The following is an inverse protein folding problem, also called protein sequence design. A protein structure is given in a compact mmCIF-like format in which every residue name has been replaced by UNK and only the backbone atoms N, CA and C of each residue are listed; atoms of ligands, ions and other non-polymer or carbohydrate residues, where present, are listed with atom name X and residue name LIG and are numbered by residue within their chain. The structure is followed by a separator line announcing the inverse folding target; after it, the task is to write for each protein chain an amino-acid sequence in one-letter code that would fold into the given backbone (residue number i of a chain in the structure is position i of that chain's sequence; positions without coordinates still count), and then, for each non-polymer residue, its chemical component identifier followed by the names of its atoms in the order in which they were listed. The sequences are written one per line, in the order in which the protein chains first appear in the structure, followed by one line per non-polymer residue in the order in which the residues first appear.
data_IF_392766141271
#
_entry.id   IF_392766141271
#
_cell.length_a   1.000
_cell.length_b   1.000
_cell.length_c   1.000
_cell.angle_alpha   90.00
_cell.angle_beta   90.00
_cell.angle_gamma   90.00
#
_symmetry.space_group_name_H-M   'P 1'
#
loop_
_entity.id
_entity.type
_entity.pdbx_description
1 polymer ?
#
# COMPACT_ATOMS: atom_id res chain seq x y z
N UNK A 1 -16.44 18.43 14.03
CA UNK A 1 -15.57 18.43 14.54
C UNK A 1 -14.90 17.52 13.02
N UNK A 2 -13.97 17.69 12.82
CA UNK A 2 -13.13 17.16 11.54
C UNK A 2 -12.35 15.76 12.30
N UNK A 3 -12.67 14.36 12.04
CA UNK A 3 -11.91 13.25 12.25
C UNK A 3 -10.82 13.18 11.40
N UNK A 4 -10.17 12.65 12.18
CA UNK A 4 -8.76 12.45 11.49
C UNK A 4 -8.66 11.47 10.13
N UNK A 5 -8.38 11.48 9.21
CA UNK A 5 -7.97 10.91 8.05
C UNK A 5 -7.17 9.55 8.25
N UNK A 6 -7.55 8.16 7.90
CA UNK A 6 -6.75 7.00 8.01
C UNK A 6 -6.42 6.56 6.40
N UNK A 7 -5.57 5.73 6.47
CA UNK A 7 -5.04 5.23 5.51
C UNK A 7 -4.10 3.85 5.46
N UNK A 8 -4.71 3.04 4.81
CA UNK A 8 -3.53 1.48 4.67
C UNK A 8 -2.78 2.16 3.37
N UNK A 9 -1.74 1.53 3.72
CA UNK A 9 -0.18 1.90 2.73
C UNK A 9 -0.13 0.37 3.07
N UNK A 10 -0.64 -0.16 1.78
CA UNK A 10 0.14 -1.51 1.38
C UNK A 10 0.98 -2.20 0.47
N UNK A 11 2.08 -2.77 0.54
CA UNK A 11 3.35 -3.06 0.29
C UNK A 11 3.77 -4.35 0.38
N UNK A 12 4.38 -4.87 -0.69
CA UNK A 12 5.44 -6.48 -0.64
C UNK A 12 6.56 -5.96 0.25
N UNK A 13 6.41 -7.04 0.96
CA UNK A 13 8.16 -6.99 1.95
C UNK A 13 9.01 -6.99 1.45
N UNK A 14 9.71 -5.76 1.26
CA UNK A 14 10.98 -6.11 0.50
C UNK A 14 11.84 -6.80 0.54
N UNK A 15 12.18 -7.74 1.50
CA UNK A 15 12.72 -9.27 1.37
C UNK A 15 12.07 -10.07 0.78
N UNK A 16 11.01 -10.09 0.21
CA UNK A 16 10.61 -11.38 -0.71
C UNK A 16 10.33 -10.52 -2.06
N UNK A 17 10.65 -9.49 -2.66
CA UNK A 17 10.97 -8.97 -3.81
C UNK A 17 12.04 -9.52 -4.58
N UNK A 18 11.59 -9.91 -5.95
CA UNK A 18 12.43 -10.71 -6.73
C UNK A 18 13.00 -9.64 -7.44
N UNK A 19 14.06 -9.56 -6.85
CA UNK A 19 14.98 -8.45 -7.79
C UNK A 19 15.76 -8.52 -8.96
N UNK A 20 15.48 -9.56 -9.55
CA UNK A 20 15.96 -10.26 -10.89
C UNK A 20 15.00 -9.78 -11.80
N UNK A 21 13.77 -9.46 -11.09
CA UNK A 21 12.49 -9.34 -12.53
C UNK A 21 12.62 -7.92 -13.02
N UNK A 22 12.53 -8.12 -14.42
CA UNK A 22 13.34 -6.94 -14.95
C UNK A 22 11.89 -5.85 -15.56
N UNK A 23 10.86 -5.90 -14.90
CA UNK A 23 9.89 -4.37 -14.23
C UNK A 23 10.09 -4.05 -13.33
N UNK A 24 11.26 -4.25 -12.53
CA UNK A 24 11.72 -3.42 -11.15
C UNK A 24 12.78 -2.27 -12.28
N UNK A 25 12.57 -1.03 -11.73
CA UNK A 25 13.57 -0.32 -12.08
C UNK A 25 15.13 -0.84 -11.51
N UNK A 26 15.99 0.01 -12.47
CA UNK A 26 17.31 -0.50 -11.89
C UNK A 26 17.47 0.28 -11.18
N UNK A 27 18.64 -0.57 -10.45
CA UNK A 27 19.00 -0.06 -8.78
C UNK A 27 18.64 -0.01 -7.65
N UNK A 28 17.27 -0.70 -7.66
CA UNK A 28 15.88 -1.23 -6.85
C UNK A 28 16.73 -2.00 -5.90
N UNK A 29 16.62 -1.59 -4.72
CA UNK A 29 17.17 -2.35 -3.59
C UNK A 29 16.08 -2.43 -2.13
N UNK A 30 16.03 -3.43 -1.29
CA UNK A 30 15.34 -3.62 -0.03
C UNK A 30 15.52 -2.53 0.51
N UNK A 31 16.88 -1.65 0.83
CA UNK A 31 16.82 -0.56 1.52
C UNK A 31 16.15 0.62 0.90
N UNK A 32 16.35 0.62 -0.26
CA UNK A 32 15.73 1.56 -1.35
C UNK A 32 14.04 1.52 -1.01
N UNK A 33 13.85 0.29 -0.78
CA UNK A 33 11.86 0.67 -0.91
C UNK A 33 11.58 0.80 0.65
N UNK A 34 12.60 0.77 1.59
CA UNK A 34 12.47 0.49 3.21
C UNK A 34 12.56 2.14 3.38
N UNK A 35 13.17 2.68 2.70
CA UNK A 35 13.76 4.31 2.61
C UNK A 35 12.68 4.96 2.06
N UNK A 36 11.64 4.86 0.82
CA UNK A 36 11.14 5.23 0.24
C UNK A 36 9.34 5.11 1.18
N UNK A 37 9.52 3.99 1.52
CA UNK A 37 8.43 3.82 2.17
C UNK A 37 8.26 4.44 3.85
N UNK A 38 9.63 4.60 4.24
CA UNK A 38 9.29 5.70 5.80
C UNK A 38 9.16 7.20 5.17
N UNK A 39 9.87 7.48 4.24
CA UNK A 39 9.44 9.25 3.32
C UNK A 39 7.88 9.20 3.27
N UNK A 40 7.32 8.17 2.59
CA UNK A 40 5.55 8.33 2.13
C UNK A 40 4.95 8.17 3.98
N UNK A 41 5.21 7.58 4.50
CA UNK A 41 4.81 7.07 5.85
C UNK A 41 4.77 8.88 6.42
N UNK A 42 6.29 9.25 6.47
CA UNK A 42 6.05 11.08 7.00
C UNK A 42 5.62 12.00 6.10
N UNK A 43 5.12 11.55 4.85
CA UNK A 43 4.74 12.63 4.07
C UNK A 43 3.00 12.45 4.44
N UNK A 44 2.29 11.48 5.10
CA UNK A 44 1.31 10.85 5.04
C UNK A 44 1.07 11.64 6.45
N UNK A 45 1.80 11.74 7.62
CA UNK A 45 1.70 12.19 8.97
C UNK A 45 1.72 13.83 8.92
N UNK A 46 2.97 14.37 8.10
CA UNK A 46 2.63 16.13 7.64
C UNK A 46 1.54 16.28 7.36
N UNK A 47 0.55 15.77 6.74
CA UNK A 47 -0.70 15.82 6.18
C UNK A 47 -1.70 15.93 7.31
N UNK A 48 -1.47 15.51 8.40
CA UNK A 48 -2.35 15.12 9.75
C UNK A 48 -3.21 13.91 9.64
N UNK A 49 -2.70 13.25 8.63
CA UNK A 49 -3.49 11.76 8.71
C UNK A 49 -2.59 10.67 9.55
N UNK A 50 -3.92 9.91 9.85
CA UNK A 50 -2.89 8.47 10.40
C UNK A 50 -2.82 7.27 9.48
N UNK A 51 -1.77 7.14 9.49
CA UNK A 51 -1.22 6.50 8.27
C UNK A 51 -0.53 4.65 9.27
N UNK A 52 -0.84 3.54 8.58
CA UNK A 52 -0.55 2.32 8.98
C UNK A 52 -0.01 1.71 7.64
N UNK A 53 1.36 1.04 8.26
CA UNK A 53 2.04 0.54 6.95
C UNK A 53 1.37 -1.35 7.26
N UNK A 54 1.38 -2.66 5.94
CA UNK A 54 0.74 -3.11 5.88
C UNK A 54 1.85 -3.93 4.93
N UNK A 55 2.48 -4.40 5.16
CA UNK A 55 3.68 -5.10 4.44
C UNK A 55 3.57 -6.71 4.23
N UNK A 56 3.26 -6.62 2.72
CA UNK A 56 2.61 -8.32 3.00
C UNK A 56 3.52 -9.55 2.44
N UNK A 57 3.49 -10.56 2.41
CA UNK A 57 4.60 -11.67 1.97
C UNK A 57 3.50 -12.30 1.48
N UNK A 58 3.48 -12.70 -0.66
CA UNK A 58 2.95 -13.30 -1.39
C UNK A 58 1.98 -14.26 -0.85
N UNK A 59 2.67 -15.09 -0.04
CA UNK A 59 1.84 -16.31 -0.12
C UNK A 59 0.96 -16.59 1.08
N UNK A 60 1.16 -15.08 1.94
CA UNK A 60 -0.10 -14.94 2.82
C UNK A 60 -0.54 -13.61 3.08
N UNK A 61 -0.69 -13.21 1.61
CA UNK A 61 -1.04 -11.61 1.34
C UNK A 61 -2.21 -11.11 1.81
N UNK A 62 -3.41 -12.00 1.61
CA UNK A 62 -4.65 -11.99 1.59
C UNK A 62 -5.20 -12.29 2.87
N UNK A 63 -4.49 -12.70 3.72
CA UNK A 63 -4.82 -13.30 5.15
C UNK A 63 -4.10 -11.76 5.72
N UNK A 64 -3.02 -11.24 5.73
CA UNK A 64 -2.46 -10.25 6.26
C UNK A 64 -3.26 -9.00 6.13
N UNK A 65 -3.48 -8.92 5.14
CA UNK A 65 -4.27 -7.75 4.80
C UNK A 65 -5.38 -7.75 5.14
N UNK A 66 -6.31 -8.98 5.23
CA UNK A 66 -7.69 -8.97 6.14
C UNK A 66 -7.75 -8.61 7.13
N UNK A 67 -6.81 -8.89 8.16
CA UNK A 67 -6.57 -9.22 9.60
C UNK A 67 -6.28 -7.26 9.55
N UNK A 68 -5.10 -6.92 9.18
CA UNK A 68 -5.10 -5.32 8.95
C UNK A 68 -6.33 -4.21 9.11
N UNK A 69 -7.24 -4.49 7.71
CA UNK A 69 -8.89 -4.02 7.83
C UNK A 69 -9.47 -4.45 8.24
N UNK A 70 -9.38 -5.60 9.35
CA UNK A 70 -10.23 -5.82 10.04
C UNK A 70 -10.17 -5.46 12.02
N UNK A 71 -9.08 -4.62 11.59
CA UNK A 71 -8.04 -3.93 13.35
C UNK A 71 -8.69 -2.75 13.12
N UNK A 72 -9.06 -2.31 12.33
CA UNK A 72 -9.50 -0.69 12.03
C UNK A 72 -10.18 -0.48 11.01
N UNK A 73 -10.62 0.37 11.26
CA UNK A 73 -11.28 1.88 10.36
C UNK A 73 -10.50 2.93 8.97
N UNK A 74 -10.51 2.47 7.85
CA UNK A 74 -9.89 3.39 6.48
C UNK A 74 -10.66 4.02 6.03
N UNK A 75 -9.84 4.93 5.58
CA UNK A 75 -10.72 5.91 4.29
C UNK A 75 -10.20 5.73 3.21
N UNK A 76 -8.44 5.31 2.87
CA UNK A 76 -8.24 5.06 1.81
C UNK A 76 -7.65 3.56 1.90
N UNK A 77 -6.96 2.79 1.13
CA UNK A 77 -6.28 1.86 0.81
C UNK A 77 -5.45 2.17 -0.54
N UNK A 78 -4.17 2.39 0.18
CA UNK A 78 -3.02 2.37 -0.97
C UNK A 78 -2.34 1.20 -1.43
N UNK A 79 -2.27 0.47 -2.60
CA UNK A 79 -1.63 -0.15 -3.19
C UNK A 79 -0.12 -0.03 -3.87
N UNK A 80 0.38 -0.56 -3.37
CA UNK A 80 1.76 -0.30 -3.80
C UNK A 80 2.27 -0.60 -5.27
N UNK A 81 3.03 0.17 -6.08
CA UNK A 81 3.14 -0.65 -7.22
C UNK A 81 4.00 -1.92 -7.20
N UNK A 82 4.92 -1.92 -7.01
CA UNK A 82 5.51 -3.25 -6.34
C UNK A 82 4.59 -4.77 -6.32
N UNK A 83 3.53 -4.27 -6.12
CA UNK A 83 2.53 -5.50 -6.23
C UNK A 83 1.33 -5.18 -7.26
N UNK A 84 1.07 -4.56 -8.02
CA UNK A 84 0.58 -4.15 -9.21
C UNK A 84 1.36 -4.20 -10.39
N UNK A 85 2.60 -3.78 -10.68
CA UNK A 85 3.12 -3.51 -12.14
C UNK A 85 3.89 -4.64 -12.44
N UNK A 86 4.76 -5.42 -11.40
CA UNK A 86 5.10 -6.55 -12.54
C UNK A 86 4.02 -7.67 -13.56
N UNK A 87 3.87 -7.94 -14.26
CA UNK A 87 2.80 -8.86 -14.78
C UNK A 87 2.56 -10.24 -14.19
N UNK A 88 3.98 -10.57 -13.23
CA UNK A 88 3.67 -11.83 -12.48
C UNK A 88 2.41 -12.01 -11.16
N UNK A 89 2.71 -10.61 -10.78
CA UNK A 89 1.82 -10.72 -9.96
C UNK A 89 0.31 -10.06 -9.63
N UNK A 90 0.29 -10.08 -10.64
CA UNK A 90 -1.68 -9.99 -11.72
C UNK A 90 -2.57 -10.96 -10.19
N UNK A 91 -2.33 -12.14 -10.31
CA UNK A 91 -2.87 -12.82 -9.42
C UNK A 91 -3.10 -12.26 -7.99
N UNK A 92 -2.10 -11.64 -8.15
CA UNK A 92 -1.87 -11.29 -6.57
C UNK A 92 -2.74 -10.40 -6.17
N UNK A 93 -2.53 -8.96 -7.09
CA UNK A 93 -2.83 -7.97 -7.05
C UNK A 93 -4.18 -8.21 -7.03
N UNK A 94 -4.91 -8.64 -7.78
CA UNK A 94 -6.34 -9.02 -8.05
C UNK A 94 -6.95 -9.64 -6.23
N UNK A 95 -5.52 -9.90 -5.55
CA UNK A 95 -5.90 -10.79 -4.07
C UNK A 95 -6.51 -9.67 -3.43
N UNK A 96 -5.55 -8.69 -3.41
CA UNK A 96 -5.80 -7.80 -2.64
C UNK A 96 -6.66 -6.99 -2.99
N UNK A 97 -7.05 -6.40 -3.83
CA UNK A 97 -8.04 -5.69 -4.72
C UNK A 97 -9.23 -6.30 -3.47
N UNK A 98 -9.56 -7.69 -4.15
CA UNK A 98 -10.48 -8.09 -3.58
C UNK A 98 -10.72 -8.35 -2.00
N UNK A 99 -9.70 -8.09 -1.41
CA UNK A 99 -10.05 -8.46 -0.26
C UNK A 99 -10.24 -6.75 0.44
N UNK A 100 -9.52 -6.04 0.10
CA UNK A 100 -10.03 -4.63 0.41
C UNK A 100 -11.79 -4.40 0.18
N UNK A 101 -12.14 -4.99 -0.69
CA UNK A 101 -13.24 -5.04 -1.63
C UNK A 101 -14.41 -5.62 -0.45
N UNK A 102 -13.94 -6.90 -0.09
CA UNK A 102 -15.04 -7.27 0.85
C UNK A 102 -14.97 -6.89 2.73
N UNK A 103 -13.51 -6.78 2.98
CA UNK A 103 -13.13 -6.17 4.23
C UNK A 103 -13.51 -4.78 4.58
N UNK A 104 -13.27 -4.00 3.88
CA UNK A 104 -13.21 -2.63 3.82
C UNK A 104 -14.29 -1.66 2.73
N UNK A 105 -15.46 -2.22 2.29
CA UNK A 105 -15.89 -1.70 1.38
C UNK A 105 -16.38 -0.37 1.15
N UNK A 106 -16.23 0.62 2.05
CA UNK A 106 -16.22 1.83 2.35
C UNK A 106 -15.21 2.50 1.80
N UNK A 107 -13.88 2.10 1.95
CA UNK A 107 -12.41 2.08 1.98
C UNK A 107 -12.62 3.20 0.63
N UNK A 108 -11.66 4.15 0.05
CA UNK A 108 -11.41 4.27 -1.72
C UNK A 108 -10.20 3.46 -1.75
N UNK A 109 -10.12 2.89 -2.71
CA UNK A 109 -8.60 1.98 -3.16
C UNK A 109 -7.64 3.07 -4.08
N UNK A 110 -6.41 3.53 -3.87
CA UNK A 110 -5.64 4.13 -4.68
C UNK A 110 -4.37 3.50 -4.78
N UNK A 111 -3.88 3.82 -6.01
CA UNK A 111 -2.55 3.06 -6.28
C UNK A 111 -1.51 3.99 -6.81
N UNK A 112 -0.07 3.60 -6.16
CA UNK A 112 0.89 4.69 -6.13
C UNK A 112 1.95 4.58 -7.21
N UNK A 113 2.55 5.13 -7.71
CA UNK A 113 3.56 4.68 -8.91
C UNK A 113 4.92 4.19 -8.59
N UNK A 114 5.01 4.93 -7.03
CA UNK A 114 6.41 4.84 -6.25
C UNK A 114 5.86 4.84 -4.77
N UNK A 115 7.26 4.52 -3.94
CA UNK A 115 6.60 4.82 -2.79
C UNK A 115 6.45 6.43 -2.59
N UNK A 116 6.82 7.47 -3.11
CA UNK A 116 6.83 8.63 -3.12
C UNK A 116 5.67 9.79 -3.13
N UNK A 117 4.96 8.74 -4.19
CA UNK A 117 3.37 9.61 -4.40
C UNK A 117 2.64 8.75 -3.69
N UNK A 118 2.64 7.98 -2.74
CA UNK A 118 1.84 7.33 -2.03
C UNK A 118 0.74 8.37 -1.16
N UNK A 119 1.06 9.20 -0.64
CA UNK A 119 0.20 10.01 0.01
C UNK A 119 -0.47 11.15 -1.10
N UNK A 120 -0.15 11.38 -2.26
CA UNK A 120 -0.19 11.92 -3.19
C UNK A 120 -1.39 11.30 -3.64
N UNK A 121 -1.34 10.04 -4.07
CA UNK A 121 -2.67 8.76 -4.36
C UNK A 121 -3.55 8.51 -3.56
N UNK A 122 -3.64 8.60 -2.34
CA UNK A 122 -4.33 8.95 -1.55
C UNK A 122 -5.65 9.72 -1.65
N UNK A 123 -4.49 10.95 -1.23
CA UNK A 123 -5.11 12.60 -1.35
C UNK A 123 -6.34 12.70 -2.36
N UNK A 124 -5.95 11.97 -3.64
CA UNK A 124 -7.21 12.41 -5.28
C UNK A 124 -7.99 11.79 -4.66
N UNK A 125 -8.38 10.05 -3.73
CA UNK A 125 -9.79 9.74 -3.39
C UNK A 125 -10.36 10.01 -1.83
N UNK A 126 -9.78 10.66 -1.26
CA UNK A 126 -10.38 11.15 0.32
C UNK A 126 -11.11 11.99 -0.05
N UNK A 127 -11.77 12.84 0.28
CA UNK A 127 -12.67 13.64 0.82
C UNK A 127 -11.81 14.02 2.00
N UNK A 128 -11.64 15.79 2.54
CA UNK A 128 -11.47 16.33 3.67
C UNK A 128 -12.66 17.22 3.76
#
# INVERSE_FOLDING_TARGET
MSETLRVLYVGQQPETVDFSDPALPPGTTPEKIHAGIAKSMRQMKDRGWEAQLCLVQPAIASETLTKALEAGRFDCVVIGAGLRMPPKSLLLFETLVNAVHRAAPDAAIAFNTHPEDTADAAERWMKS
#
